data_IF_179333086115
#
_entry.id   IF_179333086115
#
_cell.length_a   1.000
_cell.length_b   1.000
_cell.length_c   1.000
_cell.angle_alpha   90.00
_cell.angle_beta   90.00
_cell.angle_gamma   90.00
#
_symmetry.space_group_name_H-M   'P 1'
#
loop_
_entity.id
_entity.type
_entity.pdbx_description
1 polymer ?
#
# COMPACT_ATOMS: atom_id res chain seq x y z
N UNK A 1 12.04 9.13 1.45
CA UNK A 1 12.44 7.45 0.76
C UNK A 1 10.71 6.80 0.69
N UNK A 2 10.02 6.84 2.14
CA UNK A 2 8.85 6.30 1.56
C UNK A 2 7.66 7.10 1.02
N UNK A 3 7.86 8.58 0.95
CA UNK A 3 7.06 9.25 0.45
C UNK A 3 7.23 9.00 -1.11
N UNK A 4 7.95 8.65 -1.74
CA UNK A 4 8.64 8.98 -2.89
C UNK A 4 7.96 7.53 -3.51
N UNK A 5 8.39 6.42 -3.26
CA UNK A 5 7.88 5.13 -2.81
C UNK A 5 5.94 5.31 -3.03
N UNK A 6 5.96 5.66 -2.41
CA UNK A 6 4.38 5.65 -2.33
C UNK A 6 3.72 6.56 -3.62
N UNK A 7 4.20 7.53 -3.63
CA UNK A 7 3.71 8.23 -4.94
C UNK A 7 4.16 7.60 -6.15
N UNK A 8 5.56 6.68 -6.10
CA UNK A 8 5.63 5.78 -7.51
C UNK A 8 4.40 4.51 -7.65
N UNK A 9 4.36 4.17 -6.45
CA UNK A 9 3.07 3.02 -6.48
C UNK A 9 2.06 3.20 -7.00
N UNK A 10 1.51 4.55 -6.42
CA UNK A 10 0.26 5.28 -6.74
C UNK A 10 0.00 5.87 -8.11
N UNK A 11 1.20 6.33 -9.07
CA UNK A 11 1.43 6.70 -10.37
C UNK A 11 1.23 5.68 -11.39
N UNK A 12 1.93 4.17 -10.78
CA UNK A 12 2.03 3.02 -11.05
C UNK A 12 0.60 2.44 -11.66
N UNK A 13 -0.26 2.52 -10.32
CA UNK A 13 -1.63 1.85 -10.22
C UNK A 13 -2.28 2.86 -11.24
N UNK A 14 -2.62 4.10 -11.00
CA UNK A 14 -3.08 5.07 -12.30
C UNK A 14 -3.13 4.90 -13.72
N UNK A 15 -1.55 4.20 -13.87
CA UNK A 15 -1.17 4.46 -14.77
C UNK A 15 -1.76 3.05 -15.68
N UNK A 16 -1.42 1.51 -15.36
CA UNK A 16 -1.64 0.37 -15.14
C UNK A 16 -3.05 -0.13 -15.16
N UNK A 17 -3.99 0.21 -14.55
CA UNK A 17 -5.30 -0.37 -14.06
C UNK A 17 -6.73 0.64 -14.98
N UNK A 18 -6.11 2.06 -15.20
CA UNK A 18 -6.86 2.85 -16.12
C UNK A 18 -8.41 2.80 -15.56
N UNK A 19 -7.99 2.43 -14.44
CA UNK A 19 -9.61 2.45 -13.75
C UNK A 19 -9.98 4.16 -13.33
N UNK A 20 -10.60 4.92 -14.12
CA UNK A 20 -10.90 6.64 -13.89
C UNK A 20 -11.85 6.82 -12.53
N UNK A 21 -12.28 6.14 -12.14
CA UNK A 21 -13.33 6.05 -11.25
C UNK A 21 -13.21 5.39 -9.88
N UNK A 22 -11.60 5.58 -10.15
CA UNK A 22 -10.95 4.65 -8.37
C UNK A 22 -9.74 5.79 -7.99
N UNK A 23 -10.14 6.23 -6.48
CA UNK A 23 -8.87 6.87 -5.82
C UNK A 23 -8.05 5.82 -5.26
N UNK A 24 -7.03 6.03 -5.27
CA UNK A 24 -5.83 5.34 -4.79
C UNK A 24 -5.15 6.09 -3.76
N UNK A 25 -5.17 5.27 -2.70
CA UNK A 25 -3.82 5.76 -1.51
C UNK A 25 -3.12 4.56 -1.39
N UNK A 26 -1.63 4.87 -0.82
CA UNK A 26 -0.77 4.02 -0.78
C UNK A 26 0.29 4.39 0.82
N UNK A 27 -0.01 3.39 1.68
CA UNK A 27 0.38 3.53 2.89
C UNK A 27 2.07 2.44 2.87
N UNK A 28 3.06 3.19 3.05
CA UNK A 28 4.39 2.50 2.88
C UNK A 28 5.04 3.01 4.35
N UNK A 29 5.40 1.18 4.74
CA UNK A 29 6.17 1.37 6.17
C UNK A 29 7.57 0.87 5.84
N UNK A 30 8.65 1.31 6.50
CA UNK A 30 10.46 1.42 6.30
C UNK A 30 10.61 1.04 7.74
N UNK A 31 11.18 0.05 7.90
CA UNK A 31 12.08 -0.15 9.24
C UNK A 31 13.33 -0.74 9.23
N UNK A 32 14.18 -0.39 10.01
CA UNK A 32 15.34 -1.43 10.30
C UNK A 32 15.25 -2.29 10.72
N UNK A 33 16.03 -3.85 10.68
CA UNK A 33 15.48 -5.25 11.02
C UNK A 33 16.67 -5.54 12.01
N UNK A 34 16.43 -5.75 13.28
CA UNK A 34 17.06 -5.88 14.50
C UNK A 34 16.99 -6.66 15.63
N UNK A 35 16.21 -7.82 14.43
CA UNK A 35 15.58 -8.94 15.39
C UNK A 35 14.51 -8.88 16.24
N UNK A 36 14.03 -7.94 15.82
CA UNK A 36 12.23 -7.52 16.48
C UNK A 36 11.36 -8.37 15.43
N UNK A 37 10.35 -8.73 16.23
CA UNK A 37 8.86 -8.83 15.59
C UNK A 37 8.08 -8.16 15.34
N UNK A 38 7.94 -7.53 14.21
CA UNK A 38 6.72 -6.21 13.27
C UNK A 38 5.56 -7.67 13.22
N UNK A 39 4.51 -7.04 13.71
CA UNK A 39 3.36 -7.00 12.79
C UNK A 39 2.48 -5.77 12.41
N UNK A 40 2.47 -5.65 11.11
CA UNK A 40 1.64 -4.59 10.25
C UNK A 40 0.08 -5.27 9.94
N UNK A 41 -0.76 -4.59 10.35
CA UNK A 41 -2.14 -4.79 9.95
C UNK A 41 -3.35 -3.62 9.89
N UNK A 42 -4.05 -3.33 8.52
CA UNK A 42 -5.15 -2.37 8.11
C UNK A 42 -6.65 -3.08 8.71
N UNK A 43 -7.45 -1.63 9.17
CA UNK A 43 -8.56 -2.15 8.99
C UNK A 43 -9.12 -1.04 8.19
N UNK A 44 -10.20 -1.40 7.42
CA UNK A 44 -11.20 -0.62 6.07
C UNK A 44 -12.36 -0.89 6.83
N UNK A 45 -13.43 0.44 6.72
CA UNK A 45 -15.35 0.81 6.74
C UNK A 45 -14.98 1.19 5.21
N UNK A 46 -15.59 -0.06 4.20
CA UNK A 46 -15.57 0.35 2.38
C UNK A 46 -16.97 -0.72 1.82
N UNK A 47 -16.71 -0.22 0.61
CA UNK A 47 -17.85 -1.24 -0.08
C UNK A 47 -17.38 -2.36 -0.43
N UNK A 48 -17.65 -3.24 0.02
CA UNK A 48 -17.08 -4.76 -0.29
C UNK A 48 -17.20 -5.21 -1.57
N UNK A 49 -17.94 -4.54 -2.92
CA UNK A 49 -18.25 -4.88 -4.63
C UNK A 49 -17.39 -4.08 -4.82
N UNK A 50 -17.04 -3.15 -4.40
CA UNK A 50 -16.27 -1.87 -5.27
C UNK A 50 -15.01 -1.32 -4.76
N UNK A 51 -15.02 -1.32 -3.44
CA UNK A 51 -13.45 -0.99 -2.31
C UNK A 51 -12.43 -2.77 -2.69
N UNK A 52 -11.20 -2.38 -2.52
CA UNK A 52 -10.24 -3.34 -2.62
C UNK A 52 -8.67 -3.05 -2.39
N UNK A 53 -8.16 -3.45 -1.40
CA UNK A 53 -6.43 -3.40 -0.94
C UNK A 53 -6.03 -4.68 -1.76
N UNK A 54 -4.57 -3.92 -1.98
CA UNK A 54 -3.16 -4.88 -1.72
C UNK A 54 -2.06 -4.74 -1.26
N UNK A 55 -1.53 -5.88 -0.33
CA UNK A 55 -0.44 -5.79 0.80
C UNK A 55 0.69 -6.32 -0.51
N UNK A 56 1.72 -6.19 -0.26
CA UNK A 56 3.19 -6.45 -0.33
C UNK A 56 4.20 -6.16 1.04
N UNK A 57 4.72 -7.01 1.48
CA UNK A 57 5.57 -6.89 1.87
C UNK A 57 7.13 -7.66 1.66
N UNK A 58 7.96 -6.86 2.17
CA UNK A 58 9.48 -7.40 1.99
C UNK A 58 10.65 -7.23 3.39
N UNK A 59 11.64 -8.13 3.19
CA UNK A 59 12.50 -8.07 4.31
C UNK A 59 13.42 -8.64 3.88
N UNK A 60 14.63 -7.96 4.53
CA UNK A 60 16.45 -8.54 4.36
C UNK A 60 16.83 -8.37 5.88
N UNK A 61 18.18 -8.58 6.01
CA UNK A 61 18.74 -8.76 7.39
C UNK A 61 19.23 -6.90 7.31
N UNK A 62 18.92 -5.94 7.36
CA UNK A 62 19.22 -4.51 7.54
C UNK A 62 17.51 -3.90 7.48
N UNK A 63 16.69 -4.32 6.83
CA UNK A 63 15.24 -3.65 6.71
C UNK A 63 14.01 -4.24 6.68
N UNK A 64 12.86 -4.06 6.85
CA UNK A 64 11.73 -4.44 6.18
C UNK A 64 10.97 -3.41 5.91
N UNK A 65 10.35 -3.47 4.76
CA UNK A 65 9.10 -2.54 4.35
C UNK A 65 7.79 -3.72 4.18
N UNK A 66 6.65 -2.63 4.86
CA UNK A 66 5.62 -3.45 4.23
C UNK A 66 4.99 -2.16 3.54
N UNK A 67 3.87 -2.67 2.32
CA UNK A 67 2.73 -1.66 1.58
C UNK A 67 1.72 -2.26 1.45
N UNK A 68 0.92 -0.92 1.66
CA UNK A 68 -1.06 -1.17 1.12
C UNK A 68 -1.12 0.00 0.49
N UNK A 69 -1.80 -0.85 -0.80
CA UNK A 69 -2.25 -0.03 -1.92
C UNK A 69 -3.71 -0.23 -1.56
N UNK A 70 -4.42 1.03 -1.09
CA UNK A 70 -6.06 0.82 -1.66
C UNK A 70 -6.67 1.47 -2.33
N UNK A 71 -7.90 1.15 -3.20
CA UNK A 71 -8.80 1.35 -4.50
C UNK A 71 -9.70 1.56 -4.07
N UNK A 72 -10.68 2.68 -4.28
CA UNK A 72 -11.68 2.89 -3.25
C UNK A 72 -12.53 3.80 -4.22
N UNK A 73 -13.92 3.26 -4.72
CA UNK A 73 -14.70 3.86 -5.65
C UNK A 73 -15.37 5.26 -5.12
N UNK A 74 -15.19 6.01 -6.29
CA UNK A 74 -15.49 7.71 -6.53
C UNK A 74 -17.35 7.60 -6.79
N UNK A 75 -17.52 7.38 -6.38
CA UNK A 75 -19.18 7.77 -6.08
C UNK A 75 -19.50 9.37 -6.92
#
# INVERSE_FOLDING_TARGET
MCILLADEIKHTLKKSLLLQRYRYSVQVIIGEQKGQGVKVSYRCYWDSDTDSCAEASFSNDSLFCVTFAFGVYSY
#
